data_IF_284670535120
#
_entry.id   IF_284670535120
#
_cell.length_a   1.000
_cell.length_b   1.000
_cell.length_c   1.000
_cell.angle_alpha   90.00
_cell.angle_beta   90.00
_cell.angle_gamma   90.00
#
_symmetry.space_group_name_H-M   'P 1'
#
loop_
_entity.id
_entity.type
_entity.pdbx_description
1 polymer ?
#
# COMPACT_ATOMS: atom_id res chain seq x y z
N UNK A 1 -10.80 -2.26 -29.50
CA UNK A 1 -10.42 -2.88 -29.23
C UNK A 1 -11.89 -3.14 -27.83
N UNK A 2 -12.42 -4.63 -28.00
CA UNK A 2 -13.74 -4.40 -26.95
C UNK A 2 -12.92 -4.65 -25.86
N UNK A 3 -13.51 -3.68 -24.73
CA UNK A 3 -13.35 -4.57 -23.72
C UNK A 3 -14.24 -4.73 -22.67
N UNK A 4 -14.17 -5.96 -21.83
CA UNK A 4 -14.92 -6.50 -20.88
C UNK A 4 -14.61 -6.48 -19.51
N UNK A 5 -15.32 -5.92 -18.84
CA UNK A 5 -15.20 -5.73 -17.23
C UNK A 5 -16.12 -7.06 -15.93
N UNK A 6 -15.31 -8.05 -15.44
CA UNK A 6 -15.88 -9.09 -15.18
C UNK A 6 -15.93 -9.07 -13.67
N UNK A 7 -17.01 -8.77 -12.88
CA UNK A 7 -16.82 -8.93 -11.67
C UNK A 7 -16.75 -10.56 -11.08
N UNK A 8 -15.74 -10.57 -10.32
CA UNK A 8 -15.29 -11.58 -9.29
C UNK A 8 -15.84 -12.11 -8.18
N UNK A 9 -16.23 -13.03 -7.58
CA UNK A 9 -15.89 -13.46 -5.52
C UNK A 9 -15.28 -14.24 -5.61
N UNK A 10 -15.18 -14.99 -6.31
CA UNK A 10 -14.38 -16.72 -6.17
C UNK A 10 -12.74 -16.64 -6.53
N UNK A 11 -11.65 -17.26 -6.25
CA UNK A 11 -10.30 -16.91 -6.60
C UNK A 11 -10.50 -18.16 -7.51
N UNK A 12 -11.68 -19.17 -7.77
CA UNK A 12 -11.42 -20.59 -8.79
C UNK A 12 -12.19 -19.63 -10.15
N UNK A 13 -12.79 -18.66 -9.98
CA UNK A 13 -13.47 -18.31 -11.14
C UNK A 13 -12.55 -17.32 -11.82
N UNK A 14 -10.98 -16.98 -10.88
CA UNK A 14 -9.96 -16.11 -11.84
C UNK A 14 -9.18 -17.29 -12.84
N UNK A 15 -9.40 -18.27 -12.09
CA UNK A 15 -8.05 -19.57 -12.76
C UNK A 15 -9.01 -19.47 -13.70
N UNK A 16 -9.86 -20.23 -14.15
CA UNK A 16 -11.04 -20.43 -14.49
C UNK A 16 -11.00 -19.32 -16.24
N UNK A 17 -10.53 -17.90 -16.17
CA UNK A 17 -10.53 -16.99 -16.50
C UNK A 17 -9.42 -16.90 -17.46
N UNK A 18 -8.12 -17.19 -16.64
CA UNK A 18 -6.85 -17.37 -16.89
C UNK A 18 -6.62 -18.74 -17.85
N UNK A 19 -6.86 -19.90 -17.97
CA UNK A 19 -7.34 -20.00 -18.61
C UNK A 19 -7.78 -20.22 -19.99
N UNK A 20 -9.34 -19.38 -19.64
CA UNK A 20 -9.39 -19.22 -21.15
C UNK A 20 -8.58 -18.38 -22.10
N UNK A 21 -8.06 -16.93 -21.20
CA UNK A 21 -7.46 -16.21 -21.76
C UNK A 21 -6.33 -16.66 -22.90
N UNK A 22 -5.65 -17.67 -22.16
CA UNK A 22 -4.82 -18.33 -23.06
C UNK A 22 -5.19 -19.33 -24.01
N UNK A 23 -6.59 -19.82 -24.27
CA UNK A 23 -7.41 -20.16 -25.29
C UNK A 23 -7.82 -19.07 -26.22
N UNK A 24 -8.21 -18.07 -25.79
CA UNK A 24 -8.63 -17.37 -26.44
C UNK A 24 -7.81 -15.76 -27.01
N UNK A 25 -6.82 -15.81 -26.80
CA UNK A 25 -5.66 -15.06 -27.05
C UNK A 25 -5.86 -13.59 -26.27
N UNK A 26 -6.69 -13.11 -25.14
CA UNK A 26 -6.91 -11.98 -24.67
C UNK A 26 -6.22 -11.79 -23.04
N UNK A 27 -6.16 -10.82 -23.55
CA UNK A 27 -4.76 -10.19 -22.00
C UNK A 27 -5.69 -9.79 -20.58
N UNK A 28 -5.34 -10.20 -19.92
CA UNK A 28 -6.33 -9.92 -18.29
C UNK A 28 -5.75 -8.56 -17.79
N UNK A 29 -6.10 -7.84 -17.62
CA UNK A 29 -5.15 -6.69 -17.30
C UNK A 29 -6.43 -6.43 -15.43
N UNK A 30 -5.28 -7.09 -14.60
CA UNK A 30 -5.27 -6.59 -13.14
C UNK A 30 -5.72 -4.92 -12.72
N UNK A 31 -7.09 -4.46 -12.98
CA UNK A 31 -6.93 -3.17 -12.33
C UNK A 31 -5.85 -2.92 -11.06
N UNK A 32 -5.38 -1.65 -11.06
CA UNK A 32 -4.29 -1.67 -9.45
C UNK A 32 -5.48 -1.91 -8.51
N UNK A 33 -5.49 -2.61 -7.72
CA UNK A 33 -6.45 -2.30 -5.99
C UNK A 33 -5.90 -1.21 -5.74
N UNK A 34 -7.12 -0.39 -6.03
CA UNK A 34 -7.23 1.16 -5.34
C UNK A 34 -6.51 0.62 -4.15
N UNK A 35 -5.21 0.72 -3.67
CA UNK A 35 -4.55 1.34 -2.41
C UNK A 35 -4.87 1.82 -1.73
N UNK A 36 -5.70 1.46 -0.74
CA UNK A 36 -6.53 2.59 0.41
C UNK A 36 -7.42 1.12 0.92
N UNK A 37 -7.06 0.26 1.00
CA UNK A 37 -7.80 -0.44 2.49
C UNK A 37 -7.31 0.49 3.61
N UNK A 38 -9.09 0.85 4.24
CA UNK A 38 -9.14 1.07 5.45
C UNK A 38 -8.71 0.43 6.33
N UNK A 39 -7.47 0.23 7.38
CA UNK A 39 -7.31 -1.27 8.21
C UNK A 39 -8.34 -0.61 9.32
N UNK A 40 -9.43 -1.39 10.60
CA UNK A 40 -10.03 -0.69 11.19
C UNK A 40 -8.56 -1.52 12.12
N UNK A 41 -8.14 -0.67 13.32
CA UNK A 41 -7.16 -1.12 14.28
C UNK A 41 -7.98 -0.69 15.68
N UNK A 42 -8.50 -1.48 16.63
CA UNK A 42 -9.40 -1.22 18.02
C UNK A 42 -10.37 -0.41 17.64
N UNK A 43 -11.31 -0.64 16.36
CA UNK A 43 -12.40 0.23 16.35
C UNK A 43 -11.90 1.84 15.66
N UNK A 44 -10.75 2.33 15.14
CA UNK A 44 -9.99 3.01 14.81
C UNK A 44 -10.17 3.01 13.68
N UNK A 45 -10.06 3.81 12.59
CA UNK A 45 -10.12 3.72 10.51
C UNK A 45 -8.61 4.25 10.91
N UNK A 46 -7.65 3.16 10.06
CA UNK A 46 -6.42 3.24 10.37
C UNK A 46 -6.42 3.88 8.28
N UNK A 47 -6.30 4.93 8.03
CA UNK A 47 -5.41 5.02 6.29
C UNK A 47 -4.23 5.24 5.87
N UNK A 48 -3.51 4.19 5.64
CA UNK A 48 -2.32 4.31 4.72
C UNK A 48 -1.91 6.13 4.29
N UNK A 49 -0.97 6.37 4.83
CA UNK A 49 -0.62 7.62 4.23
C UNK A 49 0.03 7.73 3.04
N UNK A 50 -0.33 8.54 2.58
CA UNK A 50 0.47 8.54 1.03
C UNK A 50 2.12 8.37 0.83
N UNK A 51 2.60 7.30 0.41
CA UNK A 51 3.95 6.92 0.59
C UNK A 51 4.80 7.49 -0.34
N UNK A 52 4.13 8.42 -1.45
CA UNK A 52 4.66 8.82 -2.31
C UNK A 52 5.66 10.77 -1.72
N UNK A 53 5.19 10.84 0.06
CA UNK A 53 5.15 12.17 0.46
C UNK A 53 6.85 12.02 0.84
N UNK A 54 7.73 13.03 0.21
CA UNK A 54 8.72 12.98 0.68
C UNK A 54 8.90 13.67 2.46
N UNK A 55 9.49 13.02 3.15
CA UNK A 55 9.70 13.54 4.78
C UNK A 55 10.61 14.11 5.06
N UNK A 56 11.92 14.00 4.14
CA UNK A 56 13.57 14.32 4.65
C UNK A 56 13.59 15.64 4.89
N UNK A 57 12.62 16.63 4.35
CA UNK A 57 12.57 18.23 4.59
C UNK A 57 11.80 18.43 6.44
N UNK A 58 10.89 17.50 6.84
CA UNK A 58 9.85 17.62 7.70
C UNK A 58 10.96 17.19 9.03
N UNK A 59 12.02 15.98 8.87
CA UNK A 59 12.71 15.51 10.11
C UNK A 59 13.65 17.18 10.74
N UNK A 60 13.77 18.09 9.53
CA UNK A 60 14.56 19.12 10.16
C UNK A 60 14.10 20.13 10.64
N UNK A 61 13.01 20.27 10.31
CA UNK A 61 11.74 21.04 10.94
C UNK A 61 11.45 20.61 12.68
N UNK A 62 11.01 19.13 12.81
CA UNK A 62 10.92 19.05 13.69
C UNK A 62 11.65 18.47 14.88
N UNK A 63 13.36 18.38 14.88
CA UNK A 63 14.04 18.39 15.43
C UNK A 63 15.07 19.29 15.31
N UNK A 64 15.38 20.13 14.25
CA UNK A 64 15.90 20.96 14.29
C UNK A 64 17.89 20.94 13.92
N UNK A 65 17.91 19.65 14.22
CA UNK A 65 19.35 18.42 14.48
C UNK A 65 19.19 17.50 13.50
N UNK A 66 18.33 17.33 12.79
CA UNK A 66 18.57 15.85 11.65
C UNK A 66 18.37 14.64 12.40
N UNK A 67 17.60 14.67 13.38
CA UNK A 67 18.15 13.54 14.24
C UNK A 67 16.54 12.47 14.11
N UNK A 68 17.04 11.50 13.75
CA UNK A 68 15.74 10.07 13.54
C UNK A 68 15.43 9.77 14.76
N UNK A 69 14.06 9.48 14.72
CA UNK A 69 13.45 8.59 16.10
C UNK A 69 14.35 7.93 16.42
N UNK A 70 15.08 6.69 16.12
CA UNK A 70 16.19 6.20 16.26
C UNK A 70 16.73 6.64 17.46
N UNK A 71 17.83 7.40 17.10
CA UNK A 71 18.88 8.03 17.60
C UNK A 71 18.35 8.84 18.77
N UNK A 72 17.22 9.72 18.40
CA UNK A 72 16.55 10.33 19.69
C UNK A 72 16.27 9.13 20.99
N UNK A 73 15.27 7.80 21.08
CA UNK A 73 15.19 6.86 21.87
C UNK A 73 17.03 6.49 22.03
N UNK A 74 17.67 6.10 21.38
CA UNK A 74 19.08 5.83 21.61
C UNK A 74 19.76 6.69 22.96
N UNK A 75 19.43 8.29 22.51
CA UNK A 75 19.88 9.15 23.59
C UNK A 75 19.55 9.43 24.78
N UNK A 76 18.03 9.17 24.53
CA UNK A 76 17.19 9.59 25.72
C UNK A 76 17.56 8.12 26.93
N UNK A 77 17.95 6.92 26.02
CA UNK A 77 18.07 5.99 27.02
C UNK A 77 19.79 5.74 27.69
N UNK A 78 20.40 6.69 27.50
CA UNK A 78 21.46 7.56 27.93
C UNK A 78 21.07 8.11 29.18
N UNK A 79 20.87 7.58 30.31
CA UNK A 79 20.55 8.18 31.71
C UNK A 79 22.04 8.46 31.56
N UNK A 80 22.50 10.13 32.27
CA UNK A 80 23.87 10.34 32.65
C UNK A 80 23.31 10.57 34.05
#
# INVERSE_FOLDING_TARGET
MPELIIRYNNQETLQALINLAKSLDFEIARLPSKKGEKSIINGVEWVPGDGSVDLNMLSDIFTGKNLNASNLRALAWQRS
#
